data_IF_867131457068
#
_entry.id   IF_867131457068
#
_cell.length_a   1.000
_cell.length_b   1.000
_cell.length_c   1.000
_cell.angle_alpha   90.00
_cell.angle_beta   90.00
_cell.angle_gamma   90.00
#
_symmetry.space_group_name_H-M   'P 1'
#
loop_
_entity.id
_entity.type
_entity.pdbx_description
1 polymer ?
#
# COMPACT_ATOMS: atom_id res chain seq x y z
N UNK A 1 -16.58 14.21 8.91
CA UNK A 1 -18.19 13.54 9.16
C UNK A 1 -18.96 14.21 9.04
N UNK A 2 -18.41 15.50 10.30
CA UNK A 2 -19.91 16.19 10.63
C UNK A 2 -20.62 17.30 9.53
N UNK A 3 -20.23 17.57 8.55
CA UNK A 3 -21.19 17.66 7.70
C UNK A 3 -21.75 16.50 6.83
N UNK A 4 -21.33 15.71 6.68
CA UNK A 4 -22.09 14.45 5.60
C UNK A 4 -23.31 14.23 6.93
N UNK A 5 -22.92 14.46 8.29
CA UNK A 5 -24.07 13.76 9.45
C UNK A 5 -24.88 15.29 9.72
N UNK A 6 -24.50 16.08 9.22
CA UNK A 6 -25.22 17.71 9.38
C UNK A 6 -25.41 17.77 11.43
N UNK A 7 -24.14 17.47 11.93
CA UNK A 7 -23.99 17.97 13.45
C UNK A 7 -23.59 18.92 13.83
N UNK A 8 -23.73 19.76 14.38
CA UNK A 8 -23.86 21.03 14.62
C UNK A 8 -21.93 21.56 15.27
N UNK A 9 -21.34 20.13 15.71
CA UNK A 9 -20.24 20.75 16.07
C UNK A 9 -19.66 18.82 15.79
N UNK A 10 -18.12 18.74 16.10
CA UNK A 10 -17.15 17.46 16.15
C UNK A 10 -17.86 17.14 17.56
N UNK A 11 -17.73 15.87 17.83
CA UNK A 11 -18.34 15.31 19.08
C UNK A 11 -17.50 13.84 19.36
N UNK A 12 -16.99 14.07 20.69
CA UNK A 12 -16.43 12.22 21.12
C UNK A 12 -17.23 11.66 22.26
N UNK A 13 -18.47 12.40 22.56
CA UNK A 13 -19.39 11.03 22.73
C UNK A 13 -20.46 10.10 21.42
N UNK A 14 -19.77 9.41 22.23
CA UNK A 14 -20.86 8.13 21.35
C UNK A 14 -22.52 8.04 21.68
N UNK A 15 -22.73 8.46 22.96
CA UNK A 15 -24.32 8.13 22.80
C UNK A 15 -24.63 9.66 22.29
N UNK A 16 -24.02 10.59 21.73
CA UNK A 16 -24.70 11.44 21.00
C UNK A 16 -24.28 11.57 19.33
N UNK A 17 -23.21 10.73 19.23
CA UNK A 17 -22.92 10.32 17.96
C UNK A 17 -23.83 9.37 17.35
N UNK A 18 -24.10 8.00 17.89
CA UNK A 18 -25.20 7.05 17.01
C UNK A 18 -26.80 7.61 17.12
N UNK A 19 -26.86 7.71 17.90
CA UNK A 19 -28.49 8.30 17.51
C UNK A 19 -28.31 9.28 16.28
N UNK A 20 -27.55 10.06 16.22
CA UNK A 20 -27.99 11.24 15.27
C UNK A 20 -27.62 10.20 14.02
N UNK A 21 -26.18 9.74 14.02
CA UNK A 21 -26.21 8.85 12.49
C UNK A 21 -27.65 7.82 12.54
N UNK A 22 -27.86 7.23 13.34
CA UNK A 22 -28.91 6.14 13.41
C UNK A 22 -30.39 7.04 12.27
N UNK A 23 -30.87 8.46 12.80
CA UNK A 23 -31.66 9.04 12.72
C UNK A 23 -31.19 9.11 10.93
N UNK A 24 -30.25 9.68 11.03
CA UNK A 24 -29.72 9.77 9.40
C UNK A 24 -29.66 8.68 7.88
N UNK A 25 -29.78 7.79 8.60
CA UNK A 25 -29.40 6.17 7.72
C UNK A 25 -30.64 5.68 8.13
N UNK A 26 -31.69 5.95 8.47
CA UNK A 26 -33.40 5.74 9.05
C UNK A 26 -33.01 4.17 10.00
N UNK A 27 -32.08 4.04 10.31
CA UNK A 27 -31.79 2.48 11.47
C UNK A 27 -32.39 2.82 12.44
N UNK A 28 -33.69 1.83 12.50
CA UNK A 28 -34.56 2.35 13.34
C UNK A 28 -34.82 0.61 13.37
N UNK A 29 -34.92 0.82 15.18
CA UNK A 29 -35.52 -0.92 15.65
C UNK A 29 -37.21 -0.95 15.25
N UNK A 30 -38.07 -1.64 16.09
CA UNK A 30 -39.29 -2.21 16.42
C UNK A 30 -39.45 -0.54 17.13
N UNK A 31 -40.95 -0.44 17.39
CA UNK A 31 -41.10 0.85 18.58
C UNK A 31 -40.67 2.15 18.28
N UNK A 32 -39.75 2.26 17.27
CA UNK A 32 -38.80 3.99 16.75
C UNK A 32 -37.85 3.98 17.36
N UNK A 33 -36.68 2.86 17.89
CA UNK A 33 -36.06 3.30 18.48
C UNK A 33 -35.13 2.98 17.65
N UNK A 34 -33.57 3.55 17.83
CA UNK A 34 -32.11 4.05 17.40
C UNK A 34 -31.73 2.85 17.34
N UNK A 35 -30.97 2.08 16.22
CA UNK A 35 -29.97 0.97 15.95
C UNK A 35 -28.82 1.49 15.94
N UNK A 36 -28.56 1.60 17.18
CA UNK A 36 -27.09 1.73 17.68
C UNK A 36 -25.92 1.03 16.84
N UNK A 37 -26.28 -0.45 17.12
CA UNK A 37 -25.24 -1.61 16.29
C UNK A 37 -25.12 -1.44 14.98
N UNK A 38 -26.41 -1.11 14.18
CA UNK A 38 -26.47 -0.88 12.62
C UNK A 38 -25.68 0.51 12.28
N UNK A 39 -25.89 1.46 13.34
CA UNK A 39 -25.32 2.78 12.84
C UNK A 39 -23.52 2.82 12.90
N UNK A 40 -23.36 2.02 14.10
CA UNK A 40 -21.99 2.31 14.54
C UNK A 40 -20.72 1.26 13.36
N UNK A 41 -21.82 -0.48 12.83
CA UNK A 41 -21.00 -0.96 11.37
C UNK A 41 -21.46 -0.18 10.64
N UNK A 42 -22.22 0.60 10.20
CA UNK A 42 -22.22 2.00 8.94
C UNK A 42 -21.45 2.88 9.17
N UNK A 43 -21.06 3.55 10.31
CA UNK A 43 -19.80 4.56 10.36
C UNK A 43 -18.61 4.04 9.91
N UNK A 44 -18.19 2.74 11.17
CA UNK A 44 -16.56 2.11 10.52
C UNK A 44 -16.74 1.57 9.15
N UNK A 45 -17.82 1.55 8.63
CA UNK A 45 -17.50 0.67 6.94
C UNK A 45 -16.95 2.09 6.07
N UNK A 46 -18.12 3.12 6.76
CA UNK A 46 -18.01 4.92 5.54
C UNK A 46 -16.31 4.77 6.20
N UNK A 47 -15.95 4.68 7.15
CA UNK A 47 -14.49 5.21 8.01
C UNK A 47 -13.25 4.54 6.97
N UNK A 48 -13.69 3.11 7.08
CA UNK A 48 -12.58 1.79 6.12
C UNK A 48 -12.52 2.46 4.39
N UNK A 49 -13.74 2.71 4.24
CA UNK A 49 -13.97 2.94 2.95
C UNK A 49 -13.47 4.83 2.53
N UNK A 50 -12.69 5.49 3.87
CA UNK A 50 -11.95 6.65 3.45
C UNK A 50 -12.99 7.54 3.10
N UNK A 51 -14.15 7.77 3.86
CA UNK A 51 -15.40 8.68 3.20
C UNK A 51 -15.67 9.81 4.17
N UNK A 52 -14.54 9.67 4.93
CA UNK A 52 -14.89 10.96 6.03
C UNK A 52 -13.27 11.89 5.56
N UNK A 53 -12.12 11.05 4.85
CA UNK A 53 -11.40 11.55 4.50
C UNK A 53 -9.89 10.28 4.77
N UNK A 54 -8.52 10.69 4.59
CA UNK A 54 -7.34 10.23 4.65
C UNK A 54 -7.00 10.40 6.08
N UNK A 55 -6.88 9.68 6.68
CA UNK A 55 -6.37 9.28 8.28
C UNK A 55 -5.01 8.13 8.22
N UNK A 56 -4.44 8.34 9.09
CA UNK A 56 -3.08 7.43 9.77
C UNK A 56 -3.54 7.04 10.93
N UNK A 57 -3.74 5.76 11.60
CA UNK A 57 -4.11 5.46 12.69
C UNK A 57 -2.68 5.52 13.55
N UNK A 58 -1.63 4.84 13.02
CA UNK A 58 -0.25 5.46 13.21
C UNK A 58 0.22 6.47 14.08
N UNK A 59 1.01 6.54 15.33
CA UNK A 59 1.87 8.15 15.91
C UNK A 59 3.05 8.39 14.54
N UNK A 60 2.44 9.32 14.21
CA UNK A 60 3.51 10.01 13.08
C UNK A 60 4.33 11.32 14.11
N UNK A 61 4.15 11.35 15.11
CA UNK A 61 5.06 12.36 15.72
C UNK A 61 6.41 12.04 15.80
N UNK A 62 7.01 12.96 15.79
CA UNK A 62 8.57 13.04 15.57
C UNK A 62 9.71 11.64 17.09
N UNK A 63 8.22 11.91 17.96
CA UNK A 63 9.15 10.55 19.26
C UNK A 63 8.47 9.49 18.66
N UNK A 64 7.47 9.43 18.37
CA UNK A 64 6.43 8.07 17.92
C UNK A 64 7.11 7.44 16.66
N UNK A 65 7.85 8.29 15.91
CA UNK A 65 8.89 7.46 14.58
C UNK A 65 10.33 7.47 15.07
N UNK A 66 10.67 7.56 15.82
CA UNK A 66 12.12 7.65 16.62
C UNK A 66 12.20 6.44 17.03
N UNK A 67 11.04 6.23 17.94
CA UNK A 67 10.73 4.74 19.10
C UNK A 67 10.36 3.94 17.81
N UNK A 68 9.61 3.67 16.83
CA UNK A 68 9.61 3.12 15.07
C UNK A 68 11.08 2.33 14.86
N UNK A 69 11.96 3.35 14.80
CA UNK A 69 13.15 3.55 13.79
C UNK A 69 14.11 2.73 14.69
N UNK A 70 13.93 2.90 16.16
CA UNK A 70 14.74 3.15 17.30
C UNK A 70 14.49 1.87 17.92
N UNK A 71 13.71 1.64 18.56
CA UNK A 71 13.21 0.63 19.49
C UNK A 71 12.48 -0.57 19.30
N UNK A 72 12.91 -1.74 19.04
CA UNK A 72 12.28 -2.87 18.49
C UNK A 72 14.03 -3.70 19.27
N UNK A 73 13.59 -3.98 20.09
CA UNK A 73 14.82 -4.62 20.91
C UNK A 73 14.37 -6.28 20.41
N UNK A 74 15.59 -6.63 19.42
CA UNK A 74 16.46 -7.99 19.41
C UNK A 74 16.08 -9.22 18.97
N UNK A 75 15.06 -9.35 18.99
CA UNK A 75 14.49 -10.78 19.06
C UNK A 75 13.18 -11.27 17.61
N UNK A 76 12.90 -10.16 16.88
CA UNK A 76 11.79 -10.27 16.12
C UNK A 76 12.33 -9.61 14.67
N UNK A 77 13.30 -9.64 14.63
CA UNK A 77 13.94 -9.41 13.11
C UNK A 77 14.41 -10.19 11.90
N UNK A 78 13.20 -11.19 12.13
CA UNK A 78 12.94 -12.14 10.83
C UNK A 78 12.70 -10.93 9.98
N UNK A 79 13.13 -10.14 9.14
CA UNK A 79 12.74 -9.69 7.82
C UNK A 79 11.67 -10.61 7.37
N UNK A 80 10.66 -10.07 7.54
CA UNK A 80 9.31 -10.73 7.22
C UNK A 80 9.33 -9.91 5.72
N UNK A 81 9.63 -10.64 4.79
CA UNK A 81 10.07 -10.13 3.31
C UNK A 81 8.87 -10.26 3.18
N UNK A 82 7.91 -9.24 2.57
CA UNK A 82 6.80 -9.24 1.63
C UNK A 82 6.78 -10.49 0.87
N UNK A 83 5.59 -11.15 1.02
CA UNK A 83 5.58 -11.85 -0.54
C UNK A 83 6.08 -11.52 -2.16
N UNK A 84 6.01 -10.37 -2.05
CA UNK A 84 6.61 -9.91 -3.44
C UNK A 84 7.72 -9.64 -3.66
N UNK A 85 8.46 -9.37 -2.40
CA UNK A 85 10.06 -9.73 -2.39
C UNK A 85 10.84 -10.45 -1.90
N UNK A 86 10.14 -11.90 -1.62
CA UNK A 86 10.53 -13.28 -1.57
C UNK A 86 10.57 -14.14 -2.62
N UNK A 87 9.57 -13.53 -3.80
CA UNK A 87 9.56 -13.85 -5.24
C UNK A 87 10.54 -13.23 -6.17
N UNK A 88 10.76 -11.94 -5.89
CA UNK A 88 11.86 -11.30 -6.64
C UNK A 88 13.10 -12.03 -6.46
N UNK A 89 13.50 -12.75 -5.14
CA UNK A 89 14.66 -13.23 -4.56
C UNK A 89 14.59 -14.33 -5.49
N UNK A 90 13.39 -15.05 -5.29
CA UNK A 90 13.36 -16.24 -6.12
C UNK A 90 13.80 -16.46 -7.53
N UNK A 91 12.83 -15.30 -8.31
CA UNK A 91 13.24 -14.50 -9.62
C UNK A 91 14.72 -14.80 -9.79
N UNK A 92 15.32 -13.81 -9.00
CA UNK A 92 17.20 -13.80 -9.39
C UNK A 92 17.87 -14.73 -9.03
N UNK A 93 17.44 -15.81 -8.73
CA UNK A 93 18.17 -17.04 -7.69
C UNK A 93 18.19 -18.27 -9.54
N UNK A 94 16.64 -17.92 -9.68
CA UNK A 94 16.57 -18.47 -10.88
C UNK A 94 17.12 -18.12 -12.11
N UNK A 95 17.12 -16.53 -12.39
CA UNK A 95 18.31 -15.55 -13.52
C UNK A 95 19.38 -16.26 -13.70
N UNK A 96 20.30 -16.41 -12.65
CA UNK A 96 21.50 -16.86 -12.30
C UNK A 96 21.70 -17.94 -12.87
N UNK A 97 20.91 -18.90 -12.45
CA UNK A 97 20.72 -20.44 -12.67
C UNK A 97 21.10 -20.77 -14.33
N UNK A 98 19.56 -19.67 -14.96
CA UNK A 98 19.73 -20.15 -15.90
C UNK A 98 20.55 -18.98 -17.32
N UNK A 99 21.22 -17.97 -16.88
CA UNK A 99 22.77 -17.47 -17.09
C UNK A 99 23.90 -17.98 -17.16
N UNK A 100 24.05 -19.22 -16.42
CA UNK A 100 24.96 -19.86 -15.57
C UNK A 100 25.16 -21.03 -17.12
N UNK A 101 23.70 -21.65 -17.24
CA UNK A 101 23.02 -22.35 -18.39
C UNK A 101 23.77 -21.95 -19.90
N UNK A 102 23.17 -20.77 -19.49
CA UNK A 102 23.70 -20.35 -21.19
C UNK A 102 25.09 -20.20 -21.82
N UNK A 103 25.87 -19.49 -20.54
CA UNK A 103 27.15 -19.76 -20.58
C UNK A 103 27.86 -21.08 -21.64
N UNK A 104 27.52 -21.97 -19.68
CA UNK A 104 27.64 -23.30 -20.22
C UNK A 104 28.11 -23.64 -21.85
N UNK A 105 26.61 -23.38 -22.56
CA UNK A 105 26.05 -23.93 -23.57
C UNK A 105 26.77 -23.17 -24.59
N UNK A 106 27.68 -21.64 -24.68
CA UNK A 106 28.47 -21.39 -25.15
C UNK A 106 27.80 -20.17 -26.22
N UNK A 107 26.40 -19.78 -25.91
CA UNK A 107 25.44 -18.42 -26.04
C UNK A 107 25.88 -17.02 -25.65
N UNK A 108 26.94 -17.32 -24.97
CA UNK A 108 27.51 -15.83 -24.55
C UNK A 108 28.87 -16.08 -25.02
N UNK A 109 29.34 -15.48 -25.72
CA UNK A 109 30.60 -15.76 -26.40
C UNK A 109 30.78 -14.34 -27.21
N UNK A 110 31.62 -13.18 -27.02
CA UNK A 110 32.51 -12.72 -28.01
C UNK A 110 32.64 -11.05 -27.74
N UNK A 111 30.88 -10.17 -27.34
CA UNK A 111 30.61 -9.00 -27.74
C UNK A 111 29.88 -8.19 -26.61
N UNK A 112 29.64 -9.18 -25.33
CA UNK A 112 28.46 -8.73 -24.22
C UNK A 112 29.24 -8.27 -23.36
N UNK A 113 31.14 -7.90 -22.73
CA UNK A 113 31.38 -7.69 -21.81
C UNK A 113 31.18 -6.44 -21.55
N UNK A 114 30.12 -5.51 -21.91
CA UNK A 114 30.05 -4.10 -21.83
C UNK A 114 28.15 -3.94 -21.21
N UNK A 115 27.92 -5.04 -20.81
CA UNK A 115 26.63 -4.97 -20.31
C UNK A 115 26.45 -5.60 -18.79
N UNK A 116 27.97 -5.89 -18.21
CA UNK A 116 27.73 -5.82 -16.80
C UNK A 116 26.55 -5.38 -15.76
N UNK A 117 26.51 -3.94 -15.90
CA UNK A 117 25.99 -3.72 -14.77
C UNK A 117 24.16 -2.61 -15.48
N UNK A 118 23.79 -3.08 -16.99
CA UNK A 118 22.72 -3.26 -17.54
C UNK A 118 21.82 -4.19 -17.85
N UNK A 119 22.00 -5.69 -17.39
CA UNK A 119 21.51 -6.74 -18.20
C UNK A 119 20.32 -6.95 -16.72
N UNK A 120 20.75 -6.85 -15.64
CA UNK A 120 19.03 -6.83 -15.01
C UNK A 120 17.85 -6.05 -14.98
N UNK A 121 18.21 -5.67 -16.19
CA UNK A 121 16.47 -4.56 -16.09
C UNK A 121 15.77 -4.88 -17.77
N UNK A 122 16.77 -5.07 -18.94
CA UNK A 122 16.33 -5.81 -20.13
C UNK A 122 16.91 -6.92 -20.64
N UNK A 123 16.09 -8.09 -20.81
CA UNK A 123 16.11 -9.25 -21.92
C UNK A 123 15.10 -9.72 -21.90
N UNK A 124 14.99 -9.85 -23.55
CA UNK A 124 14.03 -9.95 -24.62
C UNK A 124 12.68 -11.11 -24.08
N UNK A 125 11.40 -11.03 -23.74
CA UNK A 125 10.11 -12.03 -23.76
C UNK A 125 10.73 -12.76 -25.41
N UNK A 126 10.56 -14.06 -24.46
CA UNK A 126 10.16 -15.17 -25.96
C UNK A 126 9.25 -15.08 -26.91
N UNK A 127 9.19 -15.18 -28.20
CA UNK A 127 8.55 -14.75 -29.35
C UNK A 127 7.51 -15.65 -29.16
N UNK A 128 6.87 -16.12 -28.31
CA UNK A 128 5.39 -16.61 -27.70
C UNK A 128 4.61 -16.42 -27.00
N UNK A 129 4.91 -15.37 -26.57
CA UNK A 129 3.94 -14.79 -25.49
C UNK A 129 3.27 -13.73 -25.50
N UNK A 130 2.03 -13.49 -25.82
CA UNK A 130 0.61 -12.92 -25.84
C UNK A 130 1.29 -11.27 -24.69
N UNK A 131 0.46 -10.66 -26.14
CA UNK A 131 1.50 -8.91 -25.55
C UNK A 131 0.05 -8.79 -24.41
N UNK A 132 0.49 -8.16 -23.39
CA UNK A 132 -0.10 -7.63 -22.03
C UNK A 132 1.09 -6.37 -22.07
N UNK A 133 1.01 -5.23 -23.06
CA UNK A 133 1.27 -3.57 -22.60
C UNK A 133 0.68 -3.06 -21.73
N UNK A 134 1.98 -2.45 -20.93
CA UNK A 134 1.57 -2.03 -19.62
C UNK A 134 2.88 -0.99 -19.68
N UNK A 135 2.19 0.36 -20.12
CA UNK A 135 2.84 1.79 -20.55
C UNK A 135 3.65 2.06 -18.75
N UNK A 136 5.12 1.90 -18.50
CA UNK A 136 5.64 2.80 -17.35
C UNK A 136 6.33 3.71 -17.55
N UNK A 137 4.93 5.05 -18.09
CA UNK A 137 5.14 6.26 -18.08
C UNK A 137 4.56 6.83 -16.51
N UNK A 138 4.46 6.45 -15.52
CA UNK A 138 4.50 7.76 -14.42
C UNK A 138 5.77 7.88 -13.75
N UNK A 139 6.94 8.58 -14.22
CA UNK A 139 7.46 9.07 -13.56
C UNK A 139 7.35 10.79 -13.02
N UNK A 140 7.20 10.31 -11.25
CA UNK A 140 6.57 12.04 -10.67
C UNK A 140 8.16 12.15 -10.32
N UNK A 141 8.25 13.27 -10.85
CA UNK A 141 9.63 14.67 -11.15
C UNK A 141 9.29 15.71 -9.92
N UNK A 142 10.14 15.86 -8.96
CA UNK A 142 10.25 16.84 -7.92
C UNK A 142 10.12 17.99 -8.30
N UNK A 143 9.10 19.12 -8.31
CA UNK A 143 10.01 20.48 -9.30
C UNK A 143 10.55 20.83 -7.44
N UNK A 144 11.73 21.60 -8.22
CA UNK A 144 13.13 21.82 -7.08
C UNK A 144 11.89 23.93 -7.53
N UNK A 145 11.74 24.58 -6.72
CA UNK A 145 11.35 25.81 -6.67
C UNK A 145 13.10 26.61 -6.32
N UNK A 146 13.08 27.54 -7.40
CA UNK A 146 13.95 28.62 -7.31
C UNK A 146 12.93 29.93 -7.92
N UNK A 147 13.60 30.65 -7.53
CA UNK A 147 12.50 31.98 -7.21
C UNK A 147 14.37 32.99 -7.89
N UNK A 148 13.58 34.05 -9.17
CA UNK A 148 14.49 35.00 -9.32
C UNK A 148 13.25 35.65 -9.92
#
# INVERSE_FOLDING_TARGET
YVEKFKLSHPTDSIEFLLPEISKRIGALQKYGEYDLNKSAMFFIKQYRNGKYGRYTLDDVSPEGLKAYFTGGDGSDKDVIMSKNQRKKLEWEKVMVKRLNRWKKHGYLTGKDQKMDNAAISYYPIPPNTLHLFINPSNHIIPVSNKTL
#
